data_IF_846559150745
#
_entry.id   IF_846559150745
#
_cell.length_a   1.000
_cell.length_b   1.000
_cell.length_c   1.000
_cell.angle_alpha   90.00
_cell.angle_beta   90.00
_cell.angle_gamma   90.00
#
_symmetry.space_group_name_H-M   'P 1'
#
loop_
_entity.id
_entity.type
_entity.pdbx_description
1 polymer ?
#
# COMPACT_ATOMS: atom_id res chain seq x y z
N UNK A 1 -25.09 3.64 12.59
CA UNK A 1 -23.74 3.72 11.65
C UNK A 1 -22.96 3.01 11.91
N UNK A 2 -22.60 1.61 11.21
CA UNK A 2 -22.26 0.55 11.21
C UNK A 2 -22.44 -0.24 10.39
N UNK A 3 -23.11 0.00 9.34
CA UNK A 3 -23.03 -0.58 8.23
C UNK A 3 -22.03 -0.22 6.81
N UNK A 4 -21.55 1.02 7.05
CA UNK A 4 -20.02 1.31 6.01
C UNK A 4 -19.19 0.44 6.42
N UNK A 5 -18.56 0.23 7.62
CA UNK A 5 -17.81 -0.69 7.85
C UNK A 5 -17.43 -2.07 7.38
N UNK A 6 -18.81 -3.07 7.31
CA UNK A 6 -18.72 -3.83 6.85
C UNK A 6 -18.51 -4.20 5.20
N UNK A 7 -19.08 -3.71 4.25
CA UNK A 7 -19.00 -3.50 3.14
C UNK A 7 -17.54 -2.96 2.98
N UNK A 8 -16.71 -2.06 3.75
CA UNK A 8 -15.72 -1.75 3.34
C UNK A 8 -14.50 -2.59 3.71
N UNK A 9 -14.78 -3.84 4.52
CA UNK A 9 -13.55 -4.77 5.19
C UNK A 9 -13.87 -5.61 3.72
N UNK A 10 -14.84 -6.24 2.89
CA UNK A 10 -14.54 -7.02 1.77
C UNK A 10 -14.61 -6.46 0.79
N UNK A 11 -14.77 -5.10 0.22
CA UNK A 11 -13.81 -4.11 -0.82
C UNK A 11 -12.61 -4.24 -0.92
N UNK A 12 -12.29 -3.88 0.41
CA UNK A 12 -11.12 -3.55 0.77
C UNK A 12 -9.80 -4.88 0.53
N UNK A 13 -10.42 -5.60 0.89
CA UNK A 13 -9.75 -7.07 0.36
C UNK A 13 -9.72 -7.77 -0.95
N UNK A 14 -10.23 -7.14 -1.92
CA UNK A 14 -10.33 -7.41 -3.03
C UNK A 14 -9.24 -5.69 -3.95
N UNK A 15 -9.81 -5.16 -3.36
CA UNK A 15 -9.13 -3.36 -4.07
C UNK A 15 -7.72 -3.24 -3.69
N UNK A 16 -7.26 -3.50 -2.48
CA UNK A 16 -6.02 -3.19 -1.88
C UNK A 16 -4.61 -4.87 -3.06
N UNK A 17 -4.78 -5.58 -3.58
CA UNK A 17 -4.25 -6.06 -3.79
C UNK A 17 -4.06 -5.66 -5.85
N UNK A 18 -5.15 -5.68 -5.83
CA UNK A 18 -5.24 -4.92 -7.67
C UNK A 18 -4.90 -3.65 -7.81
N UNK A 19 -5.01 -2.64 -6.40
CA UNK A 19 -3.97 -1.43 -6.89
C UNK A 19 -2.80 -1.85 -6.85
N UNK A 20 -2.21 -2.60 -5.73
CA UNK A 20 -0.92 -3.26 -5.53
C UNK A 20 -0.57 -3.72 -6.54
N UNK A 21 -0.87 -4.54 -7.81
CA UNK A 21 -0.13 -5.43 -9.20
C UNK A 21 -0.75 -4.03 -10.12
N UNK A 22 -1.72 -2.85 -9.78
CA UNK A 22 -1.97 -1.60 -10.47
C UNK A 22 -0.66 -0.92 -10.70
N UNK A 23 -0.42 -0.70 -9.15
CA UNK A 23 1.10 0.13 -9.04
C UNK A 23 2.06 -0.65 -9.54
N UNK A 24 2.96 -1.42 -9.35
CA UNK A 24 4.03 -1.93 -9.75
C UNK A 24 3.78 -2.31 -11.23
N UNK A 25 2.46 -2.89 -11.68
CA UNK A 25 2.58 -2.83 -13.85
C UNK A 25 2.70 -0.89 -14.04
N UNK A 26 2.48 -0.23 -13.56
CA UNK A 26 2.38 1.10 -13.82
C UNK A 26 4.12 1.77 -13.33
N UNK A 27 4.98 1.35 -13.06
CA UNK A 27 6.00 1.76 -12.31
C UNK A 27 6.97 0.92 -13.24
N UNK A 28 6.35 -0.70 -13.37
CA UNK A 28 6.85 -1.29 -14.51
C UNK A 28 7.65 -0.85 -15.49
N UNK A 29 6.31 -0.57 -16.14
CA UNK A 29 5.97 0.00 -17.88
C UNK A 29 6.91 1.52 -17.75
N UNK A 30 7.04 2.50 -16.60
CA UNK A 30 7.59 3.62 -16.92
C UNK A 30 8.94 3.35 -16.66
N UNK A 31 9.56 2.31 -16.00
CA UNK A 31 11.23 2.25 -15.71
C UNK A 31 11.47 1.48 -17.20
N UNK A 32 10.94 0.58 -17.50
CA UNK A 32 11.44 0.00 -18.73
C UNK A 32 11.01 0.24 -20.04
N UNK A 33 10.01 1.08 -20.22
CA UNK A 33 9.85 2.30 -21.31
C UNK A 33 9.32 3.49 -20.76
N UNK A 34 10.82 4.52 -21.06
CA UNK A 34 10.97 5.79 -20.87
C UNK A 34 9.73 6.64 -21.38
N UNK A 35 9.61 5.49 -23.36
CA UNK A 35 9.11 6.87 -23.97
C UNK A 35 7.51 7.31 -23.54
N UNK A 36 7.21 5.90 -22.56
CA UNK A 36 5.41 6.45 -21.85
C UNK A 36 5.23 7.59 -21.28
N UNK A 37 6.76 8.03 -20.41
CA UNK A 37 6.72 9.45 -19.65
C UNK A 37 6.86 10.62 -20.59
N UNK A 38 7.74 10.31 -21.61
CA UNK A 38 8.46 11.66 -22.51
C UNK A 38 8.28 11.79 -23.88
N UNK A 39 7.31 10.34 -24.61
CA UNK A 39 7.23 11.13 -26.27
C UNK A 39 5.77 10.28 -26.60
N UNK A 40 5.17 9.32 -25.85
CA UNK A 40 3.71 9.63 -25.99
C UNK A 40 2.61 10.45 -25.30
N UNK A 41 2.39 11.05 -26.14
CA UNK A 41 0.87 12.24 -25.62
C UNK A 41 0.21 11.27 -25.19
N UNK A 42 0.46 10.86 -23.32
CA UNK A 42 -0.05 10.08 -22.94
C UNK A 42 -1.87 11.13 -22.69
N UNK A 43 -2.81 10.08 -22.81
CA UNK A 43 -4.19 10.55 -23.26
C UNK A 43 -4.44 11.15 -21.97
N UNK A 44 -5.16 12.55 -21.74
CA UNK A 44 -5.48 13.04 -20.49
C UNK A 44 -5.96 12.13 -19.39
N UNK A 45 -6.15 11.00 -19.41
CA UNK A 45 -6.56 10.20 -18.22
C UNK A 45 -4.99 9.81 -18.17
N UNK A 46 -3.87 9.93 -18.21
CA UNK A 46 -2.88 9.09 -17.47
C UNK A 46 -2.33 9.61 -16.26
N UNK A 47 -1.90 10.87 -16.71
CA UNK A 47 -1.71 11.59 -15.24
C UNK A 47 -2.75 11.78 -14.14
N UNK A 48 -3.82 11.91 -14.35
CA UNK A 48 -4.55 10.89 -12.91
C UNK A 48 -4.56 9.59 -12.54
N UNK A 49 -4.39 8.61 -13.66
CA UNK A 49 -4.11 7.36 -13.21
C UNK A 49 -2.51 7.02 -12.28
N UNK A 50 -1.88 7.77 -13.29
CA UNK A 50 -0.71 7.48 -12.29
C UNK A 50 -0.27 8.20 -11.07
N UNK A 51 -1.27 9.04 -10.81
CA UNK A 51 -1.24 9.65 -9.07
C UNK A 51 -2.81 9.07 -8.74
N UNK A 52 -3.31 8.34 -8.95
CA UNK A 52 -4.51 8.15 -8.17
C UNK A 52 -4.35 6.53 -7.77
N UNK A 53 -3.98 5.73 -8.81
CA UNK A 53 -3.52 4.20 -8.40
C UNK A 53 -2.48 4.23 -7.50
N UNK A 54 -1.43 5.24 -7.03
CA UNK A 54 -0.48 4.51 -6.16
C UNK A 54 -0.85 5.25 -4.81
N UNK A 55 -1.78 6.54 -4.86
CA UNK A 55 -2.33 7.12 -3.83
C UNK A 55 -3.35 6.76 -3.47
N UNK A 56 -4.40 5.97 -4.17
CA UNK A 56 -5.46 5.03 -3.24
C UNK A 56 -4.75 3.65 -2.75
N UNK A 57 -3.63 3.08 -3.24
CA UNK A 57 -3.25 1.94 -2.78
C UNK A 57 -2.62 2.60 -1.23
N UNK A 58 -1.96 3.90 -1.59
CA UNK A 58 -1.39 4.12 0.17
C UNK A 58 -2.26 4.55 0.99
N UNK A 59 -3.30 5.33 0.72
CA UNK A 59 -4.39 5.05 1.78
C UNK A 59 -4.74 4.35 1.83
N UNK A 60 -5.32 3.18 1.44
CA UNK A 60 -5.71 1.92 1.66
C UNK A 60 -4.80 1.56 2.97
N UNK A 61 -3.47 1.14 2.53
CA UNK A 61 -2.48 0.59 3.41
C UNK A 61 -2.05 1.63 4.74
N UNK A 62 -2.73 2.97 4.58
CA UNK A 62 -2.09 4.06 5.58
C UNK A 62 -3.47 3.62 6.74
N UNK A 63 -4.52 3.14 6.33
CA UNK A 63 -6.25 3.32 7.27
C UNK A 63 -5.97 1.92 7.81
N UNK A 64 -5.10 0.71 7.19
CA UNK A 64 -4.73 -0.27 8.01
C UNK A 64 -3.30 -0.45 8.90
N UNK A 65 -2.85 -0.07 8.42
CA UNK A 65 -1.45 0.79 9.46
C UNK A 65 -1.92 1.57 10.45
N UNK A 66 -2.78 2.08 10.42
CA UNK A 66 -3.67 3.29 11.71
C UNK A 66 -4.47 2.54 12.20
N UNK A 67 -5.24 1.49 11.92
CA UNK A 67 -6.50 0.87 12.54
C UNK A 67 -5.70 -0.13 13.55
N UNK A 68 -4.05 -0.61 13.31
CA UNK A 68 -3.60 -1.70 13.57
C UNK A 68 -2.90 -1.30 14.78
N UNK A 69 -2.21 -0.08 14.62
CA UNK A 69 -1.61 1.10 15.77
C UNK A 69 -2.33 1.68 16.75
N UNK A 70 -3.86 2.10 16.49
CA UNK A 70 -4.50 2.12 17.42
C UNK A 70 -5.15 0.97 18.35
N UNK A 71 -4.90 -0.28 17.92
CA UNK A 71 -5.27 -1.63 18.70
C UNK A 71 -4.17 -1.97 19.06
N UNK A 72 -3.25 -1.56 18.83
CA UNK A 72 -1.65 -1.96 19.63
C UNK A 72 -1.83 -1.26 21.12
N UNK A 73 -1.90 0.04 20.63
CA UNK A 73 -1.79 1.13 21.48
C UNK A 73 -2.74 1.46 22.29
N UNK A 74 -4.09 0.65 22.26
CA UNK A 74 -5.26 0.43 23.40
C UNK A 74 -4.82 -0.57 24.10
N UNK A 75 -4.30 -1.78 23.22
CA UNK A 75 -4.09 -3.21 24.11
C UNK A 75 -3.00 -2.46 25.26
N UNK A 76 -1.83 -1.98 25.01
CA UNK A 76 -0.89 -1.07 25.95
C UNK A 76 -1.26 -0.40 27.24
N UNK A 77 -2.60 0.25 26.30
CA UNK A 77 -3.02 1.14 27.76
C UNK A 77 -4.31 0.76 28.26
N UNK A 78 -4.06 -0.83 28.57
CA UNK A 78 -5.39 -1.50 29.66
C UNK A 78 -6.56 -1.52 28.97
N UNK A 79 -7.11 -0.79 27.80
CA UNK A 79 -8.30 -0.40 27.51
C UNK A 79 -8.58 -1.98 26.84
N UNK A 80 -8.59 -3.06 27.06
CA UNK A 80 -8.77 -3.96 26.80
C UNK A 80 -9.88 -4.80 26.05
N UNK A 81 -10.69 -3.92 25.82
CA UNK A 81 -12.09 -4.54 25.20
C UNK A 81 -12.02 -4.93 23.41
N UNK A 82 -11.09 -4.64 22.55
CA UNK A 82 -10.63 -4.92 21.24
C UNK A 82 -9.74 -5.88 20.85
N UNK A 83 -8.64 -6.49 21.87
CA UNK A 83 -7.84 -7.15 21.32
C UNK A 83 -7.98 -8.58 20.37
N UNK A 84 -7.22 -8.43 19.03
CA UNK A 84 -7.54 -9.61 18.53
C UNK A 84 -6.02 -10.38 18.86
N UNK A 85 -5.82 -12.00 18.42
CA UNK A 85 -4.51 -12.65 18.95
C UNK A 85 -3.67 -12.40 17.89
N UNK A 86 -3.77 -12.00 17.37
CA UNK A 86 -3.40 -11.89 16.33
C UNK A 86 -2.63 -10.63 15.97
N UNK A 87 -2.95 -9.44 16.65
CA UNK A 87 -2.28 -7.98 16.76
C UNK A 87 -1.43 -7.80 17.31
N UNK A 88 -0.63 -8.76 18.02
CA UNK A 88 0.56 -8.38 18.81
C UNK A 88 1.60 -9.64 18.13
N UNK A 89 1.58 -10.14 17.17
CA UNK A 89 2.56 -10.96 16.28
C UNK A 89 3.96 -9.78 15.40
N UNK A 90 4.75 -10.18 16.07
CA UNK A 90 6.17 -9.36 15.58
C UNK A 90 6.23 -8.99 13.67
N UNK A 91 5.62 -10.06 13.64
CA UNK A 91 5.70 -9.93 11.33
C UNK A 91 4.47 -8.69 11.26
N UNK A 92 3.59 -8.79 12.00
CA UNK A 92 2.04 -7.81 11.83
C UNK A 92 3.34 -6.03 11.84
N UNK A 93 3.89 -6.37 13.04
CA UNK A 93 4.16 -4.59 13.91
C UNK A 93 5.51 -4.38 12.75
N UNK A 94 6.09 -5.39 12.02
CA UNK A 94 7.31 -5.07 10.93
C UNK A 94 7.03 -4.86 9.48
N UNK A 95 5.65 -5.48 9.51
CA UNK A 95 4.83 -5.36 8.04
C UNK A 95 4.52 -3.36 8.36
N UNK A 96 3.79 -3.39 9.08
CA UNK A 96 3.32 -2.23 9.73
C UNK A 96 4.41 -0.97 9.96
N UNK A 97 5.54 -1.19 10.35
CA UNK A 97 6.56 -0.59 10.73
C UNK A 97 7.57 0.02 9.04
N UNK A 98 7.51 -0.60 7.95
CA UNK A 98 7.83 -0.76 6.74
C UNK A 98 6.76 -0.10 5.83
N UNK A 99 5.48 -0.54 5.81
CA UNK A 99 4.56 -0.34 4.86
C UNK A 99 4.02 0.95 5.08
N UNK A 100 4.03 1.88 6.38
CA UNK A 100 3.74 3.05 7.27
C UNK A 100 4.36 3.90 6.09
N UNK A 101 5.65 4.21 6.08
CA UNK A 101 6.78 5.19 5.81
C UNK A 101 6.47 5.30 4.78
N UNK A 102 6.39 3.97 3.88
CA UNK A 102 5.92 3.81 1.98
C UNK A 102 4.74 4.23 1.82
N UNK A 103 4.23 4.31 2.58
CA UNK A 103 2.35 4.77 2.19
C UNK A 103 2.49 6.47 2.36
N UNK A 104 3.28 6.74 3.01
CA UNK A 104 2.93 7.95 3.41
C UNK A 104 3.80 8.80 2.38
N UNK A 105 5.40 7.88 2.43
CA UNK A 105 6.12 8.86 1.41
C UNK A 105 4.96 8.88 -0.13
N UNK A 106 4.74 7.90 -0.14
CA UNK A 106 3.83 7.58 -1.70
C UNK A 106 2.77 8.88 -1.98
N UNK A 107 1.88 8.78 -0.53
CA UNK A 107 0.79 10.12 -0.68
C UNK A 107 1.29 11.71 -0.89
N UNK A 108 2.67 11.96 -0.28
CA UNK A 108 2.90 12.84 -0.20
C UNK A 108 3.57 13.56 -1.54
N UNK A 109 4.50 12.21 -2.43
CA UNK A 109 4.63 12.67 -3.56
C UNK A 109 3.56 12.42 -5.07
N UNK A 110 2.52 11.85 -4.41
CA UNK A 110 1.23 12.14 -5.11
C UNK A 110 0.21 13.43 -4.91
N UNK A 111 0.42 14.01 -3.73
CA UNK A 111 -0.32 15.44 -3.57
C UNK A 111 0.79 16.12 -4.07
N UNK A 112 1.84 16.32 -3.96
CA UNK A 112 2.57 17.15 -4.71
C UNK A 112 2.67 17.27 -5.76
N UNK A 113 2.53 15.70 -6.59
CA UNK A 113 2.47 15.67 -8.43
C UNK A 113 1.02 16.49 -8.62
N UNK A 114 -0.34 16.32 -7.87
CA UNK A 114 -1.55 16.84 -8.06
C UNK A 114 -1.55 18.38 -8.06
N UNK A 115 -0.31 19.03 -6.96
CA UNK A 115 -0.41 20.45 -6.76
C UNK A 115 0.81 21.11 -8.10
N UNK A 116 1.49 20.22 -8.32
CA UNK A 116 2.57 20.94 -9.33
C UNK A 116 1.67 20.69 -10.85
N UNK A 117 0.55 19.76 -11.35
CA UNK A 117 0.19 19.92 -12.45
C UNK A 117 -0.99 20.47 -12.65
N UNK A 118 -1.92 20.71 -11.34
CA UNK A 118 -3.00 21.36 -11.25
C UNK A 118 -3.12 22.99 -10.84
N UNK A 119 -2.21 23.04 -9.67
CA UNK A 119 -2.03 24.39 -9.61
C UNK A 119 -0.97 25.28 -9.47
N UNK A 120 -0.28 25.00 -9.68
CA UNK A 120 1.16 25.32 -10.51
C UNK A 120 1.13 26.18 -11.69
N UNK A 121 1.07 27.66 -11.36
CA UNK A 121 1.15 27.89 -13.40
C UNK A 121 2.41 27.79 -13.65
N UNK A 122 3.63 27.70 -12.94
CA UNK A 122 5.08 27.95 -13.43
C UNK A 122 5.57 26.12 -13.72
N UNK A 123 6.15 26.02 -14.94
CA UNK A 123 6.73 24.26 -15.37
C UNK A 123 7.92 24.26 -14.76
N UNK A 124 6.97 23.42 -13.64
CA UNK A 124 8.47 22.81 -12.72
C UNK A 124 8.68 21.18 -13.17
N UNK A 125 9.84 20.62 -12.42
CA UNK A 125 10.09 19.16 -13.00
C UNK A 125 9.00 18.41 -12.13
N UNK A 126 8.23 17.92 -13.09
CA UNK A 126 6.90 16.83 -12.61
C UNK A 126 7.41 15.87 -11.42
N UNK A 127 7.00 15.98 -10.59
CA UNK A 127 7.26 15.01 -9.14
C UNK A 127 6.97 13.68 -9.21
N UNK A 128 6.13 13.19 -10.63
CA UNK A 128 5.17 12.05 -10.78
C UNK A 128 6.10 10.78 -10.85
N UNK A 129 7.30 11.10 -11.04
CA UNK A 129 8.32 9.73 -11.32
C UNK A 129 7.99 9.31 -9.57
N UNK A 130 8.25 10.19 -8.79
CA UNK A 130 8.51 9.72 -7.41
C UNK A 130 7.38 8.85 -6.91
N UNK A 131 6.12 9.50 -6.69
CA UNK A 131 4.80 8.65 -7.11
C UNK A 131 4.96 7.78 -7.24
N UNK A 132 4.80 7.34 -8.37
CA UNK A 132 5.20 6.06 -9.32
C UNK A 132 6.39 5.19 -8.66
N UNK A 133 7.61 5.72 -8.57
CA UNK A 133 8.82 4.57 -7.69
C UNK A 133 8.28 4.16 -6.30
N UNK A 134 8.01 5.36 -5.36
CA UNK A 134 7.16 4.68 -4.16
C UNK A 134 5.94 4.00 -4.46
N UNK A 135 5.12 4.52 -5.34
CA UNK A 135 3.81 3.28 -5.52
C UNK A 135 3.79 1.93 -5.86
N UNK A 136 5.22 1.81 -6.88
CA UNK A 136 4.82 0.65 -7.10
C UNK A 136 6.30 0.01 -5.89
N UNK A 137 7.12 0.36 -5.35
CA UNK A 137 7.74 -0.46 -4.16
C UNK A 137 6.45 -0.77 -3.20
N UNK A 138 5.47 0.07 -2.83
CA UNK A 138 4.49 -0.22 -1.96
C UNK A 138 3.77 -1.54 -2.95
N UNK A 139 3.54 -1.18 -4.15
CA UNK A 139 2.73 -2.52 -4.82
C UNK A 139 3.24 -3.47 -4.75
N UNK A 140 4.87 -3.48 -4.84
CA UNK A 140 5.45 -4.74 -4.58
C UNK A 140 5.37 -5.30 -3.18
N UNK A 141 5.35 -4.60 -2.27
CA UNK A 141 5.39 -4.92 -0.43
C UNK A 141 4.12 -5.30 -0.50
N UNK A 142 3.35 -4.98 -0.87
CA UNK A 142 1.54 -5.73 -0.74
C UNK A 142 1.58 -6.67 -1.26
N UNK A 143 1.67 -6.57 -2.59
CA UNK A 143 1.84 -8.25 -3.43
C UNK A 143 2.82 -9.57 -2.98
N UNK A 144 3.86 -8.99 -2.58
CA UNK A 144 4.70 -10.19 -1.89
C UNK A 144 4.25 -10.63 -0.46
N UNK A 145 3.51 -9.90 0.59
CA UNK A 145 2.93 -9.55 1.12
C UNK A 145 1.75 -10.62 1.16
N UNK A 146 0.88 -10.38 0.08
CA UNK A 146 0.02 -11.39 -0.02
C UNK A 146 0.37 -12.80 -0.41
N UNK A 147 0.91 -12.89 -1.86
CA UNK A 147 1.91 -13.73 -1.74
C UNK A 147 2.60 -14.91 -0.71
N UNK A 148 2.82 -14.05 0.33
CA UNK A 148 3.68 -14.83 1.35
C UNK A 148 2.86 -15.29 2.17
N UNK A 149 1.31 -14.80 2.39
CA UNK A 149 0.13 -15.21 3.36
C UNK A 149 -0.39 -17.02 2.71
N UNK A 150 -0.67 -16.02 1.52
CA UNK A 150 -1.51 -17.41 0.49
C UNK A 150 -0.09 -18.80 0.53
N UNK A 151 1.33 -18.63 0.55
CA UNK A 151 1.82 -19.59 0.79
C UNK A 151 2.10 -20.47 1.75
N UNK A 152 1.94 -19.33 2.89
CA UNK A 152 1.83 -19.94 4.03
C UNK A 152 0.86 -19.71 5.23
N UNK A 153 -0.26 -19.58 4.71
CA UNK A 153 -1.55 -19.65 5.40
C UNK A 153 -1.14 -20.15 6.96
N UNK A 154 -0.80 -21.27 7.62
CA UNK A 154 -0.44 -21.23 9.00
C UNK A 154 1.06 -20.90 9.40
N UNK A 155 1.50 -20.08 8.52
CA UNK A 155 2.94 -19.21 9.24
C UNK A 155 3.94 -20.30 9.21
N UNK A 156 4.98 -19.95 8.52
CA UNK A 156 6.39 -19.92 8.11
C UNK A 156 6.65 -21.67 8.96
N UNK A 157 7.00 -21.32 10.21
CA UNK A 157 7.55 -21.48 11.87
C UNK A 157 6.35 -22.66 11.77
N UNK A 158 5.15 -23.21 11.00
CA UNK A 158 4.21 -24.31 11.21
C UNK A 158 5.35 -25.78 10.68
N UNK A 159 5.36 -25.40 9.25
CA UNK A 159 6.19 -26.52 8.82
C UNK A 159 7.90 -26.70 9.28
N UNK A 160 8.32 -25.68 9.97
CA UNK A 160 9.64 -26.46 11.02
C UNK A 160 9.22 -26.84 12.09
N UNK A 161 7.86 -26.89 12.54
CA UNK A 161 7.64 -27.47 13.74
C UNK A 161 7.34 -28.92 13.39
N UNK A 162 6.64 -29.15 12.65
CA UNK A 162 6.64 -30.46 11.90
C UNK A 162 7.56 -31.37 11.63
N UNK A 163 8.64 -30.52 10.98
CA UNK A 163 10.20 -31.48 11.01
C UNK A 163 11.13 -31.80 12.04
N UNK A 164 10.82 -30.92 13.56
CA UNK A 164 11.31 -31.38 14.20
C UNK A 164 10.76 -32.54 15.28
N UNK A 165 9.71 -33.07 14.55
CA UNK A 165 9.59 -34.25 15.41
C UNK A 165 9.61 -35.64 14.58
N UNK A 166 9.67 -36.05 13.66
CA UNK A 166 10.76 -36.87 12.77
C UNK A 166 12.06 -36.83 13.35
#
# INVERSE_FOLDING_TARGET
>A
MFAFYLEGLVGRRVVEPVLAVLALLLADGVVNDSTILFETVPGPLWVPVIILVPGLLALSVLVGVLAHGIRLGSAVLGSGGRLQPSDTSVTRILASLVLGPFAVFTLWWALATLIVHYLAETGGVSPSIWALLFGGGLGALVSSRAVFFQLFPAGPLSRLRDRSVE
#
